data_IF_365884087704
#
_entry.id   IF_365884087704
#
_cell.length_a   1.000
_cell.length_b   1.000
_cell.length_c   1.000
_cell.angle_alpha   90.00
_cell.angle_beta   90.00
_cell.angle_gamma   90.00
#
_symmetry.space_group_name_H-M   'P 1'
#
loop_
_entity.id
_entity.type
_entity.pdbx_description
1 polymer ?
#
# COMPACT_ATOMS: atom_id res chain seq x y z
N UNK A 1 25.38 -31.54 -3.28
CA UNK A 1 24.61 -30.32 -4.45
C UNK A 1 23.36 -29.96 -3.09
N UNK A 2 23.96 -28.79 -2.38
CA UNK A 2 22.93 -28.37 -1.51
C UNK A 2 22.33 -27.24 -2.58
N UNK A 3 20.70 -27.76 -2.92
CA UNK A 3 20.10 -26.71 -3.16
C UNK A 3 19.36 -25.64 -2.39
N UNK A 4 20.58 -24.73 -2.41
CA UNK A 4 20.04 -23.34 -1.95
C UNK A 4 18.48 -23.17 -2.62
N UNK A 5 17.09 -23.59 -1.33
CA UNK A 5 15.76 -22.45 -2.50
C UNK A 5 16.05 -21.06 -2.19
N UNK A 6 16.61 -20.59 -3.06
CA UNK A 6 16.06 -18.81 -3.24
C UNK A 6 14.79 -18.57 -2.56
N UNK A 7 14.64 -17.76 -1.06
CA UNK A 7 13.63 -17.56 -0.72
C UNK A 7 13.38 -16.63 -1.20
N UNK A 8 12.92 -16.34 -2.87
CA UNK A 8 12.49 -15.38 -3.50
C UNK A 8 11.48 -14.49 -2.98
N UNK A 9 12.42 -13.20 -2.14
CA UNK A 9 11.22 -12.16 -1.44
C UNK A 9 9.84 -12.20 -2.51
N UNK A 10 8.98 -12.47 -2.19
CA UNK A 10 7.44 -12.91 -2.03
C UNK A 10 7.12 -11.44 -2.09
N UNK A 11 6.18 -11.02 -3.17
CA UNK A 11 6.04 -9.45 -3.24
C UNK A 11 4.64 -9.28 -2.52
N UNK A 12 4.74 -8.12 -1.88
CA UNK A 12 3.37 -7.88 -1.18
C UNK A 12 2.02 -7.69 -1.99
N UNK A 13 2.13 -7.61 -3.13
CA UNK A 13 1.02 -7.72 -4.14
C UNK A 13 0.38 -9.08 -4.32
N UNK A 14 0.95 -10.01 -4.47
CA UNK A 14 0.93 -11.91 -4.48
C UNK A 14 0.42 -12.03 -3.07
N UNK A 15 0.84 -11.79 -1.93
CA UNK A 15 0.42 -12.42 -0.75
C UNK A 15 -0.52 -11.49 -0.09
N UNK A 16 -1.18 -10.21 -0.39
CA UNK A 16 -1.69 -9.23 0.43
C UNK A 16 -2.95 -9.08 -0.42
N UNK A 17 -4.11 -9.66 0.07
CA UNK A 17 -5.47 -9.52 -0.94
C UNK A 17 -5.96 -8.30 -0.02
N UNK A 18 -7.03 -6.98 -0.25
CA UNK A 18 -7.90 -6.35 0.18
C UNK A 18 -9.10 -6.03 -0.46
N UNK A 19 -10.05 -6.54 0.41
CA UNK A 19 -11.13 -5.71 -0.02
C UNK A 19 -11.57 -4.91 0.47
N UNK A 20 -12.33 -3.98 0.42
CA UNK A 20 -12.80 -2.82 0.48
C UNK A 20 -15.02 -1.88 0.48
N UNK A 21 -15.01 -1.81 1.11
CA UNK A 21 -16.39 -1.41 0.66
C UNK A 21 -16.77 -0.09 1.27
N UNK A 22 -17.32 0.80 0.72
CA UNK A 22 -18.12 1.89 1.21
C UNK A 22 -19.64 1.62 1.36
N UNK A 23 -19.77 2.62 2.89
CA UNK A 23 -21.16 2.37 3.39
C UNK A 23 -21.68 3.64 2.75
N UNK A 24 -22.61 3.45 1.54
CA UNK A 24 -23.41 4.29 1.25
C UNK A 24 -24.98 4.19 1.80
N UNK A 25 -25.27 5.56 2.27
CA UNK A 25 -26.66 5.39 3.53
C UNK A 25 -28.05 5.26 1.77
N UNK A 26 -27.58 5.08 1.04
CA UNK A 26 -28.20 5.20 -0.23
C UNK A 26 -28.80 4.01 -0.57
N UNK A 27 -27.82 3.21 -0.63
CA UNK A 27 -27.65 1.82 -1.26
C UNK A 27 -28.38 0.97 -0.60
N UNK A 28 -28.86 0.00 -0.86
CA UNK A 28 -29.31 -1.05 0.24
C UNK A 28 -28.12 -2.61 0.61
N UNK A 29 -27.27 -2.47 -0.58
CA UNK A 29 -26.10 -3.36 -0.08
C UNK A 29 -24.81 -2.46 -0.48
N UNK A 30 -23.79 -2.63 0.21
CA UNK A 30 -22.88 -1.99 -0.16
C UNK A 30 -21.61 -3.25 -1.21
N UNK A 31 -21.40 -2.57 -2.22
CA UNK A 31 -20.34 -2.95 -3.53
C UNK A 31 -18.89 -2.95 -2.71
N UNK A 32 -18.59 -4.61 -2.71
CA UNK A 32 -17.20 -5.14 -2.54
C UNK A 32 -16.29 -4.72 -3.42
N UNK A 33 -15.21 -3.63 -3.16
CA UNK A 33 -14.23 -3.67 -4.20
C UNK A 33 -12.76 -4.34 -3.88
N UNK A 34 -11.95 -4.98 -4.91
CA UNK A 34 -11.06 -4.86 -4.83
C UNK A 34 -9.59 -4.26 -4.99
N UNK A 35 -8.36 -4.58 -4.45
CA UNK A 35 -7.53 -3.62 -4.34
C UNK A 35 -5.78 -4.11 -3.69
N UNK A 36 -4.85 -3.98 -4.79
CA UNK A 36 -3.63 -4.80 -5.02
C UNK A 36 -3.32 -3.77 -3.46
N UNK A 37 -2.29 -4.22 -2.56
CA UNK A 37 -1.31 -3.71 -1.68
C UNK A 37 0.41 -3.07 -2.37
N UNK A 38 0.29 -1.84 -1.96
CA UNK A 38 1.61 -1.57 -2.45
C UNK A 38 2.48 -1.35 -1.56
N UNK A 39 1.82 -0.87 0.06
CA UNK A 39 2.74 -1.15 1.17
C UNK A 39 1.65 -1.10 2.74
N UNK A 40 2.46 -2.04 3.42
CA UNK A 40 1.44 -2.00 4.63
C UNK A 40 2.44 -1.40 5.75
N UNK A 41 2.26 -0.51 6.71
CA UNK A 41 2.77 -0.76 7.88
C UNK A 41 1.59 -0.64 8.97
N UNK A 42 2.33 -0.70 10.34
CA UNK A 42 1.10 -0.52 12.03
C UNK A 42 -0.14 -0.06 11.96
N UNK A 43 -0.06 1.17 10.91
CA UNK A 43 -0.79 2.36 11.04
C UNK A 43 -1.16 3.05 10.00
N UNK A 44 -0.79 2.31 8.56
CA UNK A 44 -1.51 2.70 7.62
C UNK A 44 -1.47 1.89 6.33
N UNK A 45 -1.68 1.85 4.71
CA UNK A 45 -1.49 1.39 3.77
C UNK A 45 -1.39 2.19 2.37
N UNK A 46 -0.85 1.80 1.88
CA UNK A 46 -0.98 2.30 0.28
C UNK A 46 -1.90 1.61 -0.25
N UNK A 47 -2.44 1.64 -1.19
CA UNK A 47 -3.06 0.04 -2.07
C UNK A 47 -3.46 1.08 -3.93
N UNK A 48 -3.34 -0.03 -4.55
CA UNK A 48 -3.80 0.54 -5.69
C UNK A 48 -5.08 -0.06 -6.21
N UNK A 49 -6.21 0.38 -6.87
CA UNK A 49 -7.32 0.65 -6.86
C UNK A 49 -7.78 0.31 -8.71
N UNK A 50 -8.74 -0.18 -9.20
CA UNK A 50 -9.47 0.08 -10.59
C UNK A 50 -10.28 1.07 -10.54
N UNK A 51 -10.31 1.88 -11.34
CA UNK A 51 -11.40 3.11 -11.57
C UNK A 51 -12.95 2.54 -11.53
N UNK A 52 -12.73 1.62 -12.70
CA UNK A 52 -14.15 0.93 -13.10
C UNK A 52 -15.11 0.31 -11.77
N UNK A 53 -13.88 -0.54 -11.11
CA UNK A 53 -14.56 -1.18 -10.01
C UNK A 53 -14.45 -0.76 -8.93
N UNK A 54 -14.64 0.20 -8.54
CA UNK A 54 -14.78 1.12 -7.16
C UNK A 54 -15.80 1.77 -7.80
N UNK A 55 -16.99 2.16 -6.55
CA UNK A 55 -18.10 2.71 -5.63
C UNK A 55 -17.15 3.85 -5.15
N UNK A 56 -16.10 4.20 -4.89
CA UNK A 56 -15.25 4.91 -4.45
C UNK A 56 -15.37 6.43 -4.78
N UNK A 57 -14.85 6.27 -6.21
CA UNK A 57 -15.02 7.70 -6.94
C UNK A 57 -16.03 7.51 -8.13
N UNK A 58 -16.72 9.19 -8.48
CA UNK A 58 -16.99 9.41 -9.42
C UNK A 58 -16.12 10.47 -10.51
N UNK A 59 -16.82 10.38 -11.56
CA UNK A 59 -15.70 11.48 -12.38
C UNK A 59 -16.49 12.02 -12.96
N UNK A 60 -16.20 13.69 -13.05
CA UNK A 60 -17.28 14.31 -13.25
C UNK A 60 -15.87 15.44 -14.13
N UNK A 61 -15.64 15.67 -15.83
CA UNK A 61 -15.41 16.59 -16.63
C UNK A 61 -13.83 15.71 -16.06
N UNK A 62 -13.72 14.74 -16.57
CA UNK A 62 -12.57 13.96 -16.08
C UNK A 62 -11.30 13.82 -15.37
N UNK A 63 -12.12 14.69 -14.34
CA UNK A 63 -11.76 14.50 -12.90
C UNK A 63 -12.25 13.78 -11.71
N UNK A 64 -11.46 12.91 -11.15
CA UNK A 64 -11.95 11.47 -10.44
C UNK A 64 -12.37 12.12 -8.69
N UNK A 65 -13.06 12.19 -8.02
CA UNK A 65 -13.57 12.30 -6.75
C UNK A 65 -13.76 11.50 -5.95
N UNK A 66 -13.64 11.70 -4.62
CA UNK A 66 -14.19 10.45 -3.98
C UNK A 66 -15.21 11.06 -2.78
N UNK A 67 -16.07 9.97 -2.76
CA UNK A 67 -17.57 9.65 -2.40
C UNK A 67 -17.54 9.77 -1.18
N UNK A 68 -16.38 9.11 -0.29
CA UNK A 68 -16.46 9.02 0.99
C UNK A 68 -14.77 8.83 1.65
N UNK A 69 -14.20 9.33 2.60
CA UNK A 69 -13.33 9.16 2.99
C UNK A 69 -13.05 8.08 4.23
N UNK A 70 -13.89 7.38 4.31
CA UNK A 70 -14.11 6.27 5.20
C UNK A 70 -14.70 5.40 4.69
N UNK A 71 -13.61 3.63 4.95
CA UNK A 71 -14.01 2.68 4.51
C UNK A 71 -13.72 1.41 5.45
N UNK A 72 -14.59 1.01 5.09
CA UNK A 72 -13.98 -0.56 5.93
C UNK A 72 -13.24 -1.75 4.63
N UNK A 73 -12.15 -2.44 5.20
CA UNK A 73 -11.32 -3.37 4.73
C UNK A 73 -11.74 -4.22 5.43
N UNK A 74 -11.16 -5.41 4.62
CA UNK A 74 -10.64 -6.73 4.89
C UNK A 74 -9.90 -7.15 4.21
N UNK A 75 -8.77 -7.67 5.10
CA UNK A 75 -6.76 -7.60 4.47
C UNK A 75 -6.87 -9.15 4.55
N UNK A 76 -6.67 -10.07 4.17
CA UNK A 76 -6.78 -11.57 3.37
C UNK A 76 -5.24 -11.54 3.29
N UNK A 77 -4.05 -12.51 4.11
CA UNK A 77 -3.26 -13.27 4.02
C UNK A 77 -3.04 -14.06 2.80
N UNK A 78 -2.57 -14.47 1.99
CA UNK A 78 -2.46 -16.07 1.24
C UNK A 78 -1.92 -17.19 2.17
N UNK A 79 -0.78 -16.89 2.27
CA UNK A 79 -0.05 -17.59 3.01
C UNK A 79 -0.17 -17.80 4.29
N UNK A 80 -1.12 -17.43 4.86
CA UNK A 80 -1.78 -17.19 6.41
C UNK A 80 -2.74 -16.86 6.71
N UNK A 81 -3.63 -17.71 7.96
CA UNK A 81 -4.67 -17.80 7.98
C UNK A 81 -5.10 -16.25 8.61
N UNK A 82 -4.41 -15.03 8.73
CA UNK A 82 -4.50 -13.79 8.83
C UNK A 82 -6.00 -12.93 7.93
N UNK A 83 -6.99 -12.86 8.90
CA UNK A 83 -8.12 -12.16 7.95
C UNK A 83 -8.21 -10.78 9.03
N UNK A 84 -7.89 -10.11 8.43
CA UNK A 84 -8.52 -8.68 9.50
C UNK A 84 -9.55 -7.89 8.77
N UNK A 85 -10.82 -7.01 10.09
CA UNK A 85 -11.63 -6.36 9.31
C UNK A 85 -11.15 -4.97 10.22
N UNK A 86 -11.10 -4.23 9.47
CA UNK A 86 -10.46 -3.10 9.95
C UNK A 86 -11.04 -1.58 9.00
N UNK A 87 -11.21 -0.58 9.93
CA UNK A 87 -11.68 0.57 9.05
C UNK A 87 -10.79 1.66 8.60
N UNK A 88 -10.74 1.81 7.62
CA UNK A 88 -9.83 3.22 6.97
C UNK A 88 -10.17 4.63 6.66
N UNK A 89 -9.31 5.42 6.87
CA UNK A 89 -9.79 6.63 6.79
C UNK A 89 -9.03 7.06 5.30
N UNK A 90 -8.90 7.51 4.11
CA UNK A 90 -8.44 8.21 3.31
C UNK A 90 -7.78 9.07 3.47
N UNK A 91 -6.39 9.24 2.93
CA UNK A 91 -6.10 10.80 3.40
C UNK A 91 -5.90 11.26 2.20
N UNK A 92 -5.60 10.76 0.60
CA UNK A 92 -5.21 11.04 -0.48
C UNK A 92 -5.37 10.11 -1.48
N UNK A 93 -5.79 10.38 -3.09
CA UNK A 93 -5.65 9.51 -4.28
C UNK A 93 -4.99 10.01 -4.93
N UNK A 94 -4.34 9.66 -5.93
CA UNK A 94 -3.94 10.19 -7.44
C UNK A 94 -3.83 9.06 -8.36
N UNK A 95 -3.82 9.46 -9.42
CA UNK A 95 -3.60 8.62 -10.64
C UNK A 95 -2.32 8.17 -11.24
N UNK A 96 -2.47 6.57 -11.06
CA UNK A 96 -0.72 5.77 -11.22
C UNK A 96 0.23 6.86 -12.13
N UNK A 97 -0.85 7.24 -13.44
CA UNK A 97 0.31 8.28 -14.04
C UNK A 97 1.14 9.53 -13.83
N UNK A 98 0.48 10.27 -12.79
CA UNK A 98 0.82 11.27 -12.26
C UNK A 98 1.74 10.97 -11.49
N UNK A 99 2.04 9.68 -10.91
CA UNK A 99 3.34 9.21 -9.97
C UNK A 99 4.44 9.21 -10.35
N UNK A 100 4.32 8.64 -11.74
CA UNK A 100 5.47 8.47 -13.13
C UNK A 100 6.67 7.30 -12.79
N UNK A 101 6.22 6.06 -12.01
CA UNK A 101 6.72 4.90 -11.25
C UNK A 101 6.22 3.74 -12.19
N UNK A 102 5.26 4.22 -12.47
CA UNK A 102 4.26 3.01 -13.05
C UNK A 102 3.72 2.80 -14.50
N UNK A 103 3.06 1.32 -14.96
CA UNK A 103 2.19 1.96 -16.34
C UNK A 103 1.08 2.06 -16.21
N UNK A 104 0.60 3.04 -17.18
CA UNK A 104 -0.32 4.14 -16.83
C UNK A 104 -1.37 2.59 -17.56
N UNK A 105 -2.10 2.10 -16.43
CA UNK A 105 -3.52 1.49 -16.41
C UNK A 105 -4.69 2.39 -16.06
N UNK A 106 -4.97 3.50 -15.86
CA UNK A 106 -6.02 4.22 -15.37
C UNK A 106 -6.13 4.24 -13.89
N UNK A 107 -5.43 2.80 -12.85
CA UNK A 107 -5.64 2.81 -11.88
C UNK A 107 -5.02 3.80 -11.04
N UNK A 108 -5.73 4.17 -9.75
CA UNK A 108 -5.91 5.16 -8.50
C UNK A 108 -4.71 4.81 -7.47
N UNK A 109 -4.10 5.18 -7.18
CA UNK A 109 -2.77 5.10 -5.46
C UNK A 109 -3.74 5.55 -4.64
N UNK A 110 -4.28 4.57 -3.77
CA UNK A 110 -4.91 5.15 -2.53
C UNK A 110 -4.38 5.28 -1.33
N UNK A 111 -4.14 6.28 -0.74
CA UNK A 111 -2.79 6.23 0.74
C UNK A 111 -4.40 6.35 1.77
N UNK A 112 -3.83 5.05 3.00
CA UNK A 112 -5.08 5.21 3.50
C UNK A 112 -4.63 4.81 5.10
N UNK A 113 -4.72 5.33 6.16
CA UNK A 113 -4.81 5.42 7.58
C UNK A 113 -5.69 4.53 8.26
N UNK A 114 -4.99 3.62 9.30
CA UNK A 114 -6.04 2.62 9.71
C UNK A 114 -6.74 3.28 11.35
N UNK A 115 -7.78 2.81 11.36
CA UNK A 115 -9.10 3.99 12.52
C UNK A 115 -9.08 2.92 13.41
N UNK A 116 -8.36 2.34 14.19
CA UNK A 116 -8.54 1.30 14.72
C UNK A 116 -9.77 1.34 15.56
N UNK A 117 -10.87 0.76 15.98
CA UNK A 117 -11.69 0.06 16.86
C UNK A 117 -11.10 -0.29 18.33
N UNK A 118 -10.36 -1.36 18.01
CA UNK A 118 -9.74 -2.03 19.04
C UNK A 118 -8.21 -2.04 19.43
N UNK A 119 -7.96 -2.64 20.17
CA UNK A 119 -6.32 -3.16 20.37
C UNK A 119 -5.91 -4.52 19.68
N UNK A 120 -7.24 -4.86 19.56
CA UNK A 120 -7.21 -6.26 18.79
C UNK A 120 -6.98 -5.90 17.66
N UNK A 121 -7.57 -5.46 17.00
CA UNK A 121 -7.59 -4.93 15.28
C UNK A 121 -5.91 -4.63 14.74
N UNK A 122 -5.53 -3.81 15.88
CA UNK A 122 -4.06 -3.39 16.15
C UNK A 122 -2.96 -4.36 16.13
N UNK A 123 -3.33 -5.42 16.94
CA UNK A 123 -2.67 -6.21 16.77
C UNK A 123 -2.23 -7.44 15.36
N UNK A 124 -3.79 -7.63 15.17
CA UNK A 124 -3.33 -8.46 14.09
C UNK A 124 -2.82 -7.55 13.08
N UNK A 125 -2.90 -6.36 12.79
CA UNK A 125 -2.27 -5.63 11.84
C UNK A 125 -0.52 -5.90 12.03
N UNK A 126 -0.35 -5.88 13.12
CA UNK A 126 1.06 -5.81 13.98
C UNK A 126 1.68 -6.87 13.66
N UNK A 127 0.70 -7.87 13.54
CA UNK A 127 1.35 -9.65 13.37
C UNK A 127 1.39 -9.77 12.31
N UNK A 128 0.63 -9.33 11.01
CA UNK A 128 0.46 -9.04 9.45
C UNK A 128 2.01 -8.43 9.14
N UNK A 129 1.97 -7.33 9.57
CA UNK A 129 3.25 -6.82 9.31
C UNK A 129 4.45 -6.97 9.73
N UNK A 130 4.92 -7.85 10.68
CA UNK A 130 5.68 -8.56 11.15
C UNK A 130 6.16 -9.51 10.45
N UNK A 131 5.09 -10.38 9.50
CA UNK A 131 5.57 -11.43 8.75
C UNK A 131 6.10 -11.14 7.34
N UNK A 132 5.99 -9.86 7.11
CA UNK A 132 6.69 -9.39 5.95
C UNK A 132 7.75 -8.70 5.69
N UNK A 133 8.19 -8.27 7.37
CA UNK A 133 9.74 -7.85 7.85
C UNK A 133 10.20 -6.54 7.03
N UNK A 134 9.15 -5.77 7.06
CA UNK A 134 8.91 -4.09 6.20
C UNK A 134 10.05 -3.90 7.33
N UNK A 135 11.49 -3.25 7.18
CA UNK A 135 12.31 -1.78 7.62
C UNK A 135 11.35 -0.76 7.33
N UNK A 136 11.60 -0.30 8.11
CA UNK A 136 10.71 1.38 8.55
C UNK A 136 11.83 2.54 8.43
N UNK A 137 11.28 3.29 7.47
CA UNK A 137 12.13 5.25 7.77
C UNK A 137 10.70 5.82 7.94
N UNK A 138 11.21 7.44 7.73
CA UNK A 138 10.51 8.32 8.27
C UNK A 138 10.40 8.88 6.86
N UNK A 139 9.27 9.56 6.42
CA UNK A 139 8.82 10.87 5.29
C UNK A 139 9.46 11.42 5.49
N UNK A 140 9.60 12.12 4.06
CA UNK A 140 10.83 13.72 4.64
C UNK A 140 9.82 14.56 4.72
N UNK A 141 8.65 14.28 4.00
CA UNK A 141 7.40 15.64 3.66
C UNK A 141 6.77 15.71 4.79
N UNK A 142 6.40 14.54 5.68
CA UNK A 142 5.63 14.45 6.65
C UNK A 142 5.71 14.00 8.27
N UNK A 143 6.87 13.55 7.98
CA UNK A 143 7.29 12.67 9.15
C UNK A 143 6.52 11.31 9.81
N UNK A 144 5.78 10.75 9.15
CA UNK A 144 5.26 9.43 9.14
C UNK A 144 6.16 8.09 9.23
N UNK A 145 6.08 7.40 9.89
CA UNK A 145 7.11 6.05 9.58
C UNK A 145 6.13 5.53 8.68
N UNK A 146 7.38 4.91 7.56
CA UNK A 146 6.83 4.16 6.09
C UNK A 146 7.57 3.17 6.39
N UNK A 147 7.04 2.26 5.49
CA UNK A 147 7.90 1.35 5.17
C UNK A 147 9.28 1.34 4.09
N UNK A 148 10.24 1.40 4.59
CA UNK A 148 12.03 1.39 3.76
C UNK A 148 11.68 1.38 2.34
N UNK A 149 10.59 -0.08 1.71
CA UNK A 149 10.59 0.10 0.56
C UNK A 149 9.45 0.13 -0.05
N UNK A 150 8.71 1.48 0.71
CA UNK A 150 7.10 1.85 0.24
C UNK A 150 7.76 2.72 -0.97
N UNK A 151 6.84 3.02 -2.08
CA UNK A 151 6.86 4.11 -3.41
C UNK A 151 6.52 5.45 -2.88
N UNK A 152 5.48 5.10 -1.82
CA UNK A 152 4.80 6.23 -1.43
C UNK A 152 4.41 6.22 -0.09
N UNK A 153 4.12 7.51 0.61
CA UNK A 153 3.78 7.54 2.22
C UNK A 153 2.42 7.53 1.77
N UNK A 154 1.64 6.44 2.95
CA UNK A 154 0.25 6.16 2.87
C UNK A 154 -0.39 7.54 3.33
N UNK A 155 0.29 8.32 4.63
CA UNK A 155 -0.40 9.91 5.09
C UNK A 155 -0.18 10.79 4.01
N UNK A 156 0.65 10.84 3.24
CA UNK A 156 0.74 12.72 2.39
C UNK A 156 0.93 11.84 1.39
N UNK A 157 1.33 10.66 0.56
CA UNK A 157 1.25 10.71 -0.79
C UNK A 157 2.24 11.34 -1.12
N UNK A 158 3.32 11.54 -0.56
CA UNK A 158 4.96 12.05 -0.99
C UNK A 158 5.26 10.84 -1.11
N UNK A 159 6.28 10.61 -2.71
CA UNK A 159 7.29 9.97 -3.01
C UNK A 159 8.24 9.76 -2.02
N UNK A 160 8.35 8.23 -1.38
CA UNK A 160 9.25 7.97 -0.14
C UNK A 160 10.85 7.82 -1.14
N UNK A 161 11.71 8.88 -0.87
CA UNK A 161 13.06 8.91 -1.40
C UNK A 161 14.06 7.89 -0.66
N UNK A 162 14.24 6.85 -1.33
CA UNK A 162 15.16 6.03 -0.57
C UNK A 162 16.56 6.15 -0.77
N UNK A 163 17.13 7.39 0.31
CA UNK A 163 18.57 8.15 -0.09
C UNK A 163 19.60 6.72 -0.20
N UNK A 164 19.26 5.20 0.75
CA UNK A 164 20.08 4.11 0.55
C UNK A 164 20.14 3.42 -0.60
N UNK A 165 19.08 3.79 -1.40
CA UNK A 165 18.90 3.21 -2.84
C UNK A 165 20.29 4.18 -3.56
N UNK A 166 19.91 5.19 -3.57
CA UNK A 166 20.98 6.14 -4.43
C UNK A 166 22.71 6.44 -4.01
N UNK A 167 22.52 6.05 -2.75
CA UNK A 167 23.98 5.60 -2.04
C UNK A 167 24.63 4.42 -2.53
N UNK A 168 23.66 3.41 -2.77
CA UNK A 168 24.31 2.42 -2.78
C UNK A 168 24.50 1.75 -4.27
N UNK A 169 24.36 2.64 -4.99
CA UNK A 169 24.42 2.80 -6.42
C UNK A 169 25.89 3.53 -6.73
N UNK A 170 25.45 5.06 -6.10
CA UNK A 170 26.85 5.54 -6.13
C UNK A 170 28.42 4.92 -5.69
N UNK A 171 27.74 4.47 -4.59
CA UNK A 171 29.32 3.52 -3.91
C UNK A 171 29.56 2.21 -4.80
N UNK A 172 28.61 1.40 -5.52
CA UNK A 172 28.99 0.55 -6.17
C UNK A 172 29.56 0.93 -7.80
N UNK A 173 29.27 2.50 -7.92
CA UNK A 173 29.91 3.14 -9.50
C UNK A 173 30.72 3.52 -8.77
N UNK A 174 31.94 4.03 -7.68
CA UNK A 174 32.97 4.42 -7.26
C UNK A 174 33.83 3.16 -7.29
N UNK A 175 33.40 1.93 -6.71
CA UNK A 175 34.24 1.00 -6.53
C UNK A 175 34.96 0.30 -7.74
N UNK A 176 36.20 0.26 -8.74
CA UNK A 176 37.04 -0.36 -9.59
C UNK A 176 36.22 -1.93 -9.56
N UNK A 177 36.09 -2.10 -10.68
CA UNK A 177 36.02 -3.45 -11.00
C UNK A 177 37.22 -4.01 -11.09
N UNK A 178 37.64 -4.64 -10.08
CA UNK A 178 38.56 -5.51 -10.37
C UNK A 178 38.36 -7.07 -11.46
N UNK A 179 38.50 -6.69 -12.66
CA UNK A 179 38.59 -7.66 -12.87
C UNK A 179 39.89 -8.87 -12.96
N UNK A 180 39.35 -10.18 -13.00
CA UNK A 180 40.21 -10.74 -12.60
C UNK A 180 40.39 -11.90 -13.62
#
# INVERSE_FOLDING_TARGET
>A
MLLELSSGKKELRDEIHVSYFVKNRDRKAPRVAFASVIDITTSGLCMEISLIDSDLFMESGGTPFILTRDIEMQIFCRTHPINISVPGSIKWFKRKKDIGTFEDNGNMCVGVIFAFRSNEERKEVLELVRRFKCDTIRCSECGTTVSAEAALCYNCGARVIQKRAFLRKLIFSLLPQTDA
#
